data_IF_685965598778
#
_entry.id   IF_685965598778
#
_cell.length_a   1.000
_cell.length_b   1.000
_cell.length_c   1.000
_cell.angle_alpha   90.00
_cell.angle_beta   90.00
_cell.angle_gamma   90.00
#
_symmetry.space_group_name_H-M   'P 1'
#
loop_
_entity.id
_entity.type
_entity.pdbx_description
1 polymer ?
#
# COMPACT_ATOMS: atom_id res chain seq x y z
N UNK A 1 13.67 6.13 -14.92
CA UNK A 1 13.96 5.97 -13.53
C UNK A 1 13.51 5.14 -12.65
N UNK A 2 14.22 4.30 -11.80
CA UNK A 2 13.79 3.66 -10.90
C UNK A 2 13.57 4.67 -9.81
N UNK A 3 12.72 4.28 -8.99
CA UNK A 3 12.00 5.37 -7.95
C UNK A 3 12.88 4.93 -6.87
N UNK A 4 14.00 5.40 -5.77
CA UNK A 4 14.40 4.95 -4.64
C UNK A 4 13.70 5.37 -3.66
N UNK A 5 12.89 6.53 -3.29
CA UNK A 5 11.85 6.82 -2.33
C UNK A 5 11.35 7.57 -2.71
N UNK A 6 10.13 7.05 -1.69
CA UNK A 6 8.19 7.58 -2.39
C UNK A 6 7.99 8.53 -1.02
N UNK A 7 7.20 8.99 -1.06
CA UNK A 7 5.98 9.83 0.18
C UNK A 7 5.12 10.18 -1.10
N UNK A 8 3.73 9.12 -0.66
CA UNK A 8 2.44 9.32 -1.46
C UNK A 8 1.71 9.75 -0.55
N UNK A 9 0.35 9.98 -1.06
CA UNK A 9 -0.60 10.55 -0.40
C UNK A 9 -1.85 10.19 -1.33
N UNK A 10 -3.04 9.61 -1.33
CA UNK A 10 -4.26 9.25 -2.17
C UNK A 10 -5.37 10.17 -1.26
N UNK A 11 -6.19 10.97 -2.08
CA UNK A 11 -7.31 11.35 -1.52
C UNK A 11 -8.82 10.32 -2.04
N UNK A 12 -8.92 10.21 -0.42
CA UNK A 12 -10.19 9.09 -0.45
C UNK A 12 -11.34 10.06 -0.81
N UNK A 13 -11.41 11.30 -0.18
CA UNK A 13 -12.95 12.14 -0.12
C UNK A 13 -13.35 12.46 -1.83
N UNK A 14 -12.03 12.85 -2.69
CA UNK A 14 -12.21 12.92 -4.03
C UNK A 14 -12.49 11.79 -4.60
N UNK A 15 -11.94 10.33 -4.34
CA UNK A 15 -11.90 9.23 -4.99
C UNK A 15 -13.69 8.76 -4.99
N UNK A 16 -14.22 8.75 -6.56
CA UNK A 16 -15.24 8.82 -6.66
C UNK A 16 -15.37 6.99 -7.92
N UNK A 17 -14.65 6.17 -7.67
CA UNK A 17 -15.03 5.04 -8.94
C UNK A 17 -16.42 4.77 -9.01
N UNK A 18 -16.67 4.40 -10.45
CA UNK A 18 -17.19 3.81 -11.28
C UNK A 18 -17.35 1.92 -10.63
N UNK A 19 -18.26 1.33 -10.73
CA UNK A 19 -18.14 0.05 -11.01
C UNK A 19 -17.23 -0.60 -11.39
N UNK A 20 -17.18 -0.69 -12.66
CA UNK A 20 -15.62 -0.80 -13.56
C UNK A 20 -14.25 -0.30 -12.91
N UNK A 21 -13.90 0.66 -12.44
CA UNK A 21 -12.72 1.42 -12.05
C UNK A 21 -12.94 0.19 -10.45
N UNK A 22 -13.87 0.12 -9.75
CA UNK A 22 -13.75 -0.86 -8.52
C UNK A 22 -13.36 -2.34 -9.18
N UNK A 23 -13.87 -2.79 -9.96
CA UNK A 23 -13.52 -4.09 -10.27
C UNK A 23 -11.89 -4.51 -11.00
N UNK A 24 -11.84 -3.34 -11.30
CA UNK A 24 -10.19 -3.36 -11.79
C UNK A 24 -9.08 -2.99 -10.87
N UNK A 25 -9.59 -2.45 -10.18
CA UNK A 25 -9.19 -1.74 -8.69
C UNK A 25 -8.84 -3.19 -7.78
N UNK A 26 -9.92 -4.01 -7.82
CA UNK A 26 -9.88 -5.64 -6.78
C UNK A 26 -9.17 -6.15 -7.75
N UNK A 27 -8.97 -6.44 -9.41
CA UNK A 27 -8.64 -7.21 -9.78
C UNK A 27 -7.03 -7.33 -9.31
N UNK A 28 -6.38 -6.15 -9.60
CA UNK A 28 -4.85 -5.40 -9.00
C UNK A 28 -4.67 -6.29 -7.91
N UNK A 29 -4.97 -6.52 -6.95
CA UNK A 29 -4.61 -7.32 -5.72
C UNK A 29 -5.15 -8.62 -5.63
N UNK A 30 -4.03 -9.07 -4.49
CA UNK A 30 -3.86 -10.75 -4.20
C UNK A 30 -4.96 -11.37 -3.59
N UNK A 31 -5.56 -12.51 -4.15
CA UNK A 31 -6.84 -13.11 -3.15
C UNK A 31 -6.88 -13.26 -2.14
N UNK A 32 -5.95 -13.41 -0.87
CA UNK A 32 -6.09 -13.24 0.08
C UNK A 32 -6.90 -11.72 1.14
N UNK A 33 -6.14 -10.89 -0.09
CA UNK A 33 -6.09 -9.33 0.19
C UNK A 33 -7.47 -8.94 -0.40
N UNK A 34 -8.23 -9.71 -1.34
CA UNK A 34 -9.70 -9.50 -1.68
C UNK A 34 -10.54 -10.03 -0.65
N UNK A 35 -10.48 -11.17 0.07
CA UNK A 35 -11.04 -11.78 0.88
C UNK A 35 -11.24 -11.29 2.47
N UNK A 36 -9.63 -10.57 2.84
CA UNK A 36 -9.89 -9.33 3.57
C UNK A 36 -10.65 -8.10 3.94
N UNK A 37 -10.50 -7.58 2.43
CA UNK A 37 -11.38 -6.67 2.33
C UNK A 37 -13.18 -6.55 2.25
N UNK A 38 -13.28 -7.93 1.73
CA UNK A 38 -14.74 -8.16 1.58
C UNK A 38 -15.49 -8.39 3.25
N UNK A 39 -14.60 -8.26 4.45
CA UNK A 39 -15.22 -8.32 5.63
C UNK A 39 -15.16 -6.63 6.25
N UNK A 40 -14.97 -5.39 5.29
CA UNK A 40 -15.44 -4.31 6.14
C UNK A 40 -16.99 -4.17 5.62
N UNK A 41 -17.46 -3.69 7.13
CA UNK A 41 -18.89 -3.16 6.57
C UNK A 41 -18.70 -2.24 6.06
N UNK A 42 -18.20 -1.07 6.44
CA UNK A 42 -17.76 0.47 5.91
C UNK A 42 -17.80 0.77 4.69
N UNK A 43 -17.71 1.42 3.69
CA UNK A 43 -17.02 1.59 2.16
C UNK A 43 -16.08 2.42 2.27
N UNK A 44 -16.11 3.39 3.43
CA UNK A 44 -14.31 3.74 3.90
C UNK A 44 -13.24 3.31 4.23
N UNK A 45 -13.60 2.49 5.49
CA UNK A 45 -12.83 1.45 5.62
C UNK A 45 -12.10 0.42 4.60
N UNK A 46 -13.14 -0.27 3.33
CA UNK A 46 -12.57 -0.88 2.21
C UNK A 46 -11.78 -0.30 1.37
N UNK A 47 -12.46 0.94 0.61
CA UNK A 47 -11.88 2.04 0.04
C UNK A 47 -10.44 2.03 0.18
N UNK A 48 -10.02 3.04 1.19
CA UNK A 48 -9.18 3.60 2.73
C UNK A 48 -7.77 1.69 2.42
N UNK A 49 -8.62 0.79 2.95
CA UNK A 49 -7.67 -0.51 2.83
C UNK A 49 -7.74 -0.58 1.05
N UNK A 50 -8.21 -0.89 0.16
CA UNK A 50 -7.97 -1.29 -1.36
C UNK A 50 -6.95 -0.05 -1.83
N UNK A 51 -7.35 1.20 -1.32
CA UNK A 51 -6.22 2.09 -1.99
C UNK A 51 -4.79 1.81 -0.99
N UNK A 52 -4.76 1.65 -0.09
CA UNK A 52 -3.29 1.52 0.27
C UNK A 52 -2.72 0.20 -0.06
N UNK A 53 -3.33 -0.87 -0.25
CA UNK A 53 -2.94 -2.06 -1.16
C UNK A 53 -2.15 -1.49 -2.86
N UNK A 54 -2.88 -0.63 -3.50
CA UNK A 54 -2.44 -0.54 -4.83
C UNK A 54 -1.33 0.60 -4.66
N UNK A 55 -1.32 1.14 -3.65
CA UNK A 55 -0.06 2.13 -3.54
C UNK A 55 1.08 1.41 -3.54
N UNK A 56 0.96 -0.15 -2.46
CA UNK A 56 1.83 -0.74 -2.56
C UNK A 56 2.56 -1.59 -3.34
N UNK A 57 1.68 -2.44 -4.34
CA UNK A 57 1.98 -2.72 -5.48
C UNK A 57 2.60 -1.43 -6.48
N UNK A 58 1.86 -0.26 -6.80
CA UNK A 58 2.40 0.75 -7.65
C UNK A 58 3.93 1.07 -7.22
N UNK A 59 4.38 1.27 -5.97
CA UNK A 59 5.56 1.45 -5.43
C UNK A 59 6.75 0.40 -5.84
N UNK A 60 6.17 -0.89 -5.33
CA UNK A 60 6.84 -1.88 -5.80
C UNK A 60 7.27 -1.99 -7.59
N UNK A 61 6.35 -1.83 -8.14
CA UNK A 61 6.44 -1.84 -9.48
C UNK A 61 7.25 -0.77 -10.09
N UNK A 62 7.46 0.69 -9.94
CA UNK A 62 7.80 1.38 -9.78
C UNK A 62 9.34 1.12 -9.19
N UNK A 63 9.82 0.98 -8.25
CA UNK A 63 10.83 0.90 -7.57
C UNK A 63 11.56 -0.50 -8.34
N UNK A 64 11.05 -1.77 -8.60
CA UNK A 64 12.19 -3.00 -9.10
C UNK A 64 11.61 -3.30 -10.19
N UNK A 65 10.81 -2.55 -10.91
CA UNK A 65 10.44 -2.71 -12.61
C UNK A 65 9.90 -4.56 -12.93
N UNK A 66 9.32 -4.61 -11.64
CA UNK A 66 8.37 -5.80 -11.16
C UNK A 66 7.25 -5.71 -12.41
N UNK A 67 6.81 -6.93 -13.43
CA UNK A 67 5.42 -6.45 -13.72
C UNK A 67 4.13 -6.64 -12.90
N UNK A 68 3.00 -6.55 -12.49
CA UNK A 68 2.22 -6.42 -11.79
C UNK A 68 1.53 -7.63 -11.21
N UNK A 69 1.61 -8.53 -12.06
CA UNK A 69 1.07 -9.89 -11.89
C UNK A 69 1.95 -10.50 -11.16
N UNK A 70 3.27 -10.48 -10.94
CA UNK A 70 4.58 -11.34 -10.27
C UNK A 70 5.05 -10.58 -8.80
N UNK A 71 4.15 -9.01 -8.89
CA UNK A 71 4.28 -9.02 -7.46
C UNK A 71 3.55 -9.63 -6.46
N UNK A 72 4.80 -9.80 -5.83
CA UNK A 72 3.70 -11.21 -4.51
C UNK A 72 4.08 -10.43 -3.00
N UNK A 73 3.07 -9.68 -1.79
CA UNK A 73 3.54 -9.52 -0.80
C UNK A 73 2.89 -10.71 0.23
N UNK A 74 3.69 -11.19 1.63
CA UNK A 74 3.76 -11.10 2.41
C UNK A 74 3.09 -10.80 3.72
N UNK A 75 2.66 -11.28 4.94
CA UNK A 75 2.95 -10.47 6.34
C UNK A 75 3.40 -11.33 7.33
N UNK A 76 4.17 -10.23 8.40
CA UNK A 76 4.98 -11.07 9.20
C UNK A 76 4.29 -11.58 10.24
N UNK A 77 4.44 -11.81 11.36
CA UNK A 77 3.62 -12.60 12.51
C UNK A 77 2.98 -11.15 13.38
N UNK A 78 3.26 -9.97 13.13
CA UNK A 78 2.65 -8.54 13.25
C UNK A 78 1.57 -8.10 12.43
N UNK A 79 1.22 -9.12 11.38
CA UNK A 79 0.58 -8.64 10.23
C UNK A 79 1.16 -7.52 9.43
N UNK A 80 2.26 -7.33 9.40
CA UNK A 80 3.09 -5.63 8.78
C UNK A 80 2.95 -6.23 7.42
N UNK A 81 3.06 -5.87 6.07
CA UNK A 81 3.14 -6.25 4.76
C UNK A 81 4.23 -6.28 4.40
N UNK A 82 5.16 -7.04 4.07
CA UNK A 82 6.51 -6.53 3.52
C UNK A 82 6.27 -7.27 1.55
N UNK A 83 7.35 -7.35 0.94
CA UNK A 83 7.76 -7.80 -0.43
C UNK A 83 8.31 -9.36 -0.11
N UNK A 84 7.77 -10.09 -0.81
CA UNK A 84 8.12 -11.55 -0.81
C UNK A 84 9.19 -11.74 -2.31
N UNK A 85 8.57 -11.30 -3.08
CA UNK A 85 9.72 -11.87 -3.95
C UNK A 85 11.49 -11.53 -3.19
N UNK A 86 12.08 -12.35 -3.84
CA UNK A 86 13.62 -13.08 -4.07
C UNK A 86 13.67 -11.59 -5.09
N UNK A 87 15.66 -11.23 -4.30
CA UNK A 87 16.52 -10.67 -4.79
C UNK A 87 15.88 -8.86 -5.18
N UNK A 88 14.88 -8.19 -4.51
CA UNK A 88 14.92 -6.79 -3.87
C UNK A 88 14.24 -6.95 -2.68
N UNK A 89 14.85 -5.73 -2.52
CA UNK A 89 14.80 -5.19 -0.95
C UNK A 89 14.65 -3.80 -0.71
N UNK A 90 12.79 -3.99 -0.85
CA UNK A 90 12.24 -2.90 -0.31
C UNK A 90 11.62 -2.43 1.29
N UNK A 91 11.29 -1.13 1.47
CA UNK A 91 10.78 -0.86 2.84
C UNK A 91 9.57 -0.41 2.54
N UNK A 92 8.68 -0.28 3.20
CA UNK A 92 7.88 0.66 3.19
C UNK A 92 6.64 0.52 4.48
N UNK A 93 5.40 1.35 4.50
CA UNK A 93 4.43 1.25 5.71
C UNK A 93 3.58 2.32 4.99
N UNK A 94 2.72 1.94 5.10
CA UNK A 94 1.02 2.74 4.75
C UNK A 94 0.34 2.81 5.96
N UNK A 95 0.00 3.99 6.18
CA UNK A 95 -1.40 4.45 6.94
C UNK A 95 -2.26 5.26 5.90
N UNK A 96 -3.53 5.48 7.13
CA UNK A 96 -5.01 5.58 6.34
C UNK A 96 -5.56 6.09 7.45
N UNK A 97 -6.48 7.68 7.41
CA UNK A 97 -7.16 8.13 8.23
C UNK A 97 -8.08 9.11 7.70
N UNK A 98 -9.20 9.19 7.70
CA UNK A 98 -10.00 10.51 7.46
C UNK A 98 -10.06 10.24 5.94
N UNK A 99 -9.75 11.27 5.20
CA UNK A 99 -9.57 11.29 4.09
C UNK A 99 -8.44 11.19 3.19
N UNK A 100 -7.52 10.74 3.82
CA UNK A 100 -6.08 10.11 3.09
C UNK A 100 -5.53 8.49 3.19
N UNK A 101 -4.98 8.16 1.97
CA UNK A 101 -4.26 6.81 2.23
C UNK A 101 -2.80 7.48 1.85
N UNK A 102 -1.77 7.34 2.87
CA UNK A 102 -0.50 7.27 2.73
C UNK A 102 0.18 6.24 2.62
N UNK A 103 1.41 6.17 1.69
CA UNK A 103 2.66 5.43 1.33
C UNK A 103 3.74 6.43 1.51
N UNK A 104 4.59 5.52 2.40
CA UNK A 104 5.84 5.73 2.25
C UNK A 104 6.84 4.30 2.23
N UNK A 105 7.77 4.47 1.16
CA UNK A 105 8.99 3.64 0.85
C UNK A 105 10.13 3.88 0.40
N UNK A 106 11.20 3.28 0.47
CA UNK A 106 12.19 3.56 0.38
C UNK A 106 12.65 1.62 -0.54
N UNK A 107 13.61 2.18 -1.45
CA UNK A 107 14.59 0.77 -1.51
C UNK A 107 15.90 0.73 -1.05
N UNK A 108 15.84 -0.34 -0.50
CA UNK A 108 17.05 -0.63 0.39
C UNK A 108 18.28 -1.22 -0.29
N UNK A 109 19.05 -0.38 -0.24
CA UNK A 109 20.48 -1.17 -0.99
C UNK A 109 21.33 -2.89 -0.42
N UNK A 110 21.43 -3.72 -1.22
CA UNK A 110 21.95 -5.09 -0.94
C UNK A 110 22.69 -5.09 0.13
N UNK A 111 24.17 -4.03 0.19
CA UNK A 111 25.10 -4.45 0.99
C UNK A 111 24.98 -3.20 2.24
N UNK A 112 23.96 -2.96 2.69
CA UNK A 112 23.45 -1.85 3.27
C UNK A 112 23.76 -2.42 4.95
N UNK A 113 24.71 -2.59 5.66
CA UNK A 113 25.10 -3.25 6.98
C UNK A 113 23.75 -3.36 8.07
N UNK A 114 22.93 -1.83 7.95
CA UNK A 114 21.96 -1.56 8.69
C UNK A 114 20.80 -1.42 7.74
N UNK A 115 19.57 -2.30 7.85
CA UNK A 115 18.43 -2.35 7.17
C UNK A 115 17.73 -1.00 7.24
N UNK A 116 17.54 0.27 6.87
CA UNK A 116 16.96 1.43 6.77
C UNK A 116 15.24 0.64 7.18
N UNK A 117 14.80 1.26 8.25
CA UNK A 117 12.84 1.10 8.28
C UNK A 117 12.11 2.30 8.16
N UNK A 118 10.98 2.02 7.92
CA UNK A 118 10.34 3.06 7.79
C UNK A 118 8.69 3.20 8.29
N UNK A 119 8.29 3.99 8.83
CA UNK A 119 6.94 4.13 9.57
C UNK A 119 6.25 5.38 8.91
N UNK A 120 5.08 5.20 8.90
CA UNK A 120 4.04 6.89 8.59
C UNK A 120 2.58 6.64 8.90
N UNK A 121 2.73 7.64 9.37
CA UNK A 121 0.87 7.77 10.37
C UNK A 121 0.32 8.91 9.78
N UNK A 122 -0.78 8.64 9.67
CA UNK A 122 -1.68 9.99 9.66
C UNK A 122 -3.15 10.02 10.17
N UNK A 123 -3.31 11.28 10.53
CA UNK A 123 -4.82 11.49 12.22
C UNK A 123 -5.40 12.22 11.21
N UNK A 124 -6.67 12.14 11.13
CA UNK A 124 -7.49 13.33 11.18
C UNK A 124 -7.83 14.18 12.79
N UNK A 125 -7.74 15.16 12.58
CA UNK A 125 -7.69 16.24 14.37
C UNK A 125 -9.70 16.34 13.74
N UNK A 126 -9.92 15.78 15.20
CA UNK A 126 -11.87 15.59 15.46
C UNK A 126 -11.96 16.25 16.90
N UNK A 127 -12.31 17.60 16.28
CA UNK A 127 -12.90 18.14 17.56
C UNK A 127 -13.88 17.65 18.73
N UNK A 128 -14.08 17.23 19.78
CA UNK A 128 -14.96 15.69 19.97
C UNK A 128 -16.30 16.56 20.84
N UNK A 129 -16.24 18.18 21.42
CA UNK A 129 -17.35 18.29 22.15
C UNK A 129 -15.93 19.37 23.02
#
# INVERSE_FOLDING_TARGET
>A
MAVRHVRWAFDLASWRPTLTDLLLATACIQPEEKLRLAKFVFRDDFNASLIGRLLMRRFVHVATGLEYDKIEFDRDLKGKPFLKNQGYEVEFNVSHQGRYSVLAGLVVEKDCAVKPTIGVDVMKIEYGG
#
